data_IF_602257617581
#
_entry.id   IF_602257617581
#
_cell.length_a   1.000
_cell.length_b   1.000
_cell.length_c   1.000
_cell.angle_alpha   90.00
_cell.angle_beta   90.00
_cell.angle_gamma   90.00
#
_symmetry.space_group_name_H-M   'P 1'
#
loop_
_entity.id
_entity.type
_entity.pdbx_description
1 polymer ?
#
# COMPACT_ATOMS: atom_id res chain seq x y z
N UNK A 1 17.47 3.41 -36.16
CA UNK A 1 18.36 4.01 -34.88
C UNK A 1 17.76 3.78 -33.58
N UNK A 2 16.43 3.86 -33.61
CA UNK A 2 15.46 3.98 -32.09
C UNK A 2 16.02 2.28 -31.24
N UNK A 3 16.24 1.50 -31.71
CA UNK A 3 16.27 0.34 -31.03
C UNK A 3 17.76 0.30 -30.23
N UNK A 4 18.61 0.60 -30.72
CA UNK A 4 19.94 0.86 -30.08
C UNK A 4 19.93 1.43 -28.91
N UNK A 5 18.89 2.68 -28.89
CA UNK A 5 19.30 3.48 -27.39
C UNK A 5 18.42 2.61 -26.18
N UNK A 6 16.92 1.64 -26.50
CA UNK A 6 16.63 1.64 -25.63
C UNK A 6 17.67 -0.03 -24.77
N UNK A 7 18.00 -0.46 -25.83
CA UNK A 7 19.21 -1.36 -24.96
C UNK A 7 20.33 -0.51 -24.14
N UNK A 8 21.04 0.17 -24.40
CA UNK A 8 21.87 0.90 -23.94
C UNK A 8 20.87 1.22 -22.38
N UNK A 9 20.14 1.81 -22.35
CA UNK A 9 19.02 2.25 -21.24
C UNK A 9 18.91 0.54 -20.76
N UNK A 10 18.97 -0.40 -20.80
CA UNK A 10 18.31 -1.42 -20.27
C UNK A 10 20.11 -1.51 -19.88
N UNK A 11 21.14 -1.97 -20.38
CA UNK A 11 21.83 -2.58 -19.89
C UNK A 11 22.15 -1.78 -18.97
N UNK A 12 22.30 -0.23 -18.98
CA UNK A 12 22.56 0.90 -17.58
C UNK A 12 21.96 0.48 -16.55
N UNK A 13 20.79 0.42 -16.50
CA UNK A 13 19.71 -0.43 -15.35
C UNK A 13 19.81 -1.49 -14.54
N UNK A 14 20.12 -2.04 -15.60
CA UNK A 14 20.67 -3.66 -15.00
C UNK A 14 22.36 -4.02 -14.47
N UNK A 15 23.18 -2.97 -15.03
CA UNK A 15 24.27 -2.42 -14.47
C UNK A 15 24.42 -1.87 -13.07
N UNK A 16 23.23 -0.77 -13.23
CA UNK A 16 22.70 -0.24 -11.94
C UNK A 16 22.33 -0.86 -10.70
N UNK A 17 21.19 -1.94 -11.37
CA UNK A 17 21.05 -2.87 -10.30
C UNK A 17 22.19 -3.91 -9.60
N UNK A 18 22.95 -3.86 -10.32
CA UNK A 18 24.00 -4.94 -10.31
C UNK A 18 24.95 -4.05 -9.55
N UNK A 19 25.67 -2.97 -9.44
CA UNK A 19 26.63 -1.96 -9.03
C UNK A 19 26.34 -1.28 -8.25
N UNK A 20 24.95 -0.46 -8.25
CA UNK A 20 24.05 0.14 -6.87
C UNK A 20 23.30 -0.44 -6.56
N UNK A 21 22.78 -1.88 -6.39
CA UNK A 21 22.31 -2.79 -5.62
C UNK A 21 21.96 -1.58 -4.28
N UNK A 22 20.74 -1.56 -3.56
CA UNK A 22 20.72 -0.81 -2.49
C UNK A 22 21.46 -1.80 -1.55
N UNK A 23 21.70 -3.32 -1.38
CA UNK A 23 22.88 -3.82 -0.49
C UNK A 23 24.42 -3.64 -1.36
N UNK A 24 24.97 -3.08 -1.94
CA UNK A 24 25.81 -2.72 -2.95
C UNK A 24 26.25 -1.12 -2.43
N UNK A 25 25.36 -0.61 -2.03
CA UNK A 25 25.60 0.79 -1.96
C UNK A 25 25.95 0.55 -0.17
N UNK A 26 24.96 -0.07 0.31
CA UNK A 26 25.16 -0.31 2.06
C UNK A 26 26.58 -1.11 2.44
N UNK A 27 26.91 -2.17 1.24
CA UNK A 27 28.22 -2.83 1.38
C UNK A 27 29.59 -1.80 1.21
N UNK A 28 29.11 -0.44 0.46
CA UNK A 28 30.20 0.12 0.24
C UNK A 28 30.74 1.04 1.31
N UNK A 29 29.23 1.48 1.64
CA UNK A 29 29.04 2.78 2.58
C UNK A 29 30.11 1.46 3.91
N UNK A 30 29.45 0.39 4.61
CA UNK A 30 29.89 -0.14 5.65
C UNK A 30 31.17 -0.52 5.26
N UNK A 31 32.11 -0.57 4.13
CA UNK A 31 33.24 -1.05 3.89
C UNK A 31 33.75 0.87 4.12
N UNK A 32 33.42 1.53 3.70
CA UNK A 32 33.86 2.89 4.01
C UNK A 32 33.88 3.75 5.64
N UNK A 33 33.44 2.64 6.06
CA UNK A 33 33.26 2.93 7.71
C UNK A 33 34.82 2.43 8.42
N UNK A 34 35.36 1.12 7.55
CA UNK A 34 36.55 0.41 7.96
C UNK A 34 37.54 1.38 7.67
N UNK A 35 37.71 2.11 7.22
CA UNK A 35 38.68 3.25 6.94
C UNK A 35 39.24 4.19 7.79
N UNK A 36 38.13 4.23 8.87
CA UNK A 36 38.30 5.36 9.97
C UNK A 36 38.78 4.82 11.37
N UNK A 37 38.44 3.55 11.52
CA UNK A 37 38.08 3.01 13.12
C UNK A 37 39.00 1.99 12.84
N UNK A 38 40.02 1.28 13.13
CA UNK A 38 40.94 0.39 13.84
C UNK A 38 40.17 -0.62 14.59
N UNK A 39 39.17 -0.46 14.71
CA UNK A 39 38.28 -1.87 15.29
C UNK A 39 37.84 -2.33 14.73
N UNK A 40 37.67 -3.77 14.38
CA UNK A 40 36.97 -5.38 13.21
C UNK A 40 35.39 -5.15 13.51
N UNK A 41 34.74 -4.10 14.13
CA UNK A 41 33.28 -3.96 14.34
C UNK A 41 32.49 -5.34 13.16
N UNK A 42 32.24 -5.88 13.95
CA UNK A 42 30.71 -7.12 12.85
C UNK A 42 29.96 -6.37 12.10
N UNK A 43 29.72 -7.20 11.20
CA UNK A 43 28.88 -6.56 9.91
C UNK A 43 27.24 -6.00 10.75
N UNK A 44 27.09 -6.61 12.08
CA UNK A 44 25.90 -6.68 12.75
C UNK A 44 26.40 -5.44 13.59
N UNK A 45 27.01 -5.38 14.65
CA UNK A 45 27.26 -3.96 15.03
C UNK A 45 27.59 -2.70 14.12
N UNK A 46 28.20 -2.93 13.06
CA UNK A 46 27.93 -1.90 11.79
C UNK A 46 26.24 -0.83 11.94
N UNK A 47 25.69 -1.93 11.13
CA UNK A 47 24.14 -1.84 11.42
C UNK A 47 23.57 -0.98 12.58
N UNK A 48 23.93 -1.53 13.73
CA UNK A 48 23.63 -0.84 15.08
C UNK A 48 24.15 0.51 14.99
N UNK A 49 25.10 0.90 14.70
CA UNK A 49 25.75 2.51 14.57
C UNK A 49 25.24 2.67 13.11
N UNK A 50 25.18 2.24 12.68
CA UNK A 50 23.91 3.08 11.19
C UNK A 50 22.56 3.67 12.01
N UNK A 51 21.99 2.45 12.58
CA UNK A 51 20.60 2.96 13.26
C UNK A 51 20.98 3.88 14.19
N UNK A 52 21.55 3.74 15.22
CA UNK A 52 22.20 5.05 15.64
C UNK A 52 22.68 6.01 15.59
N UNK A 53 23.22 6.23 14.15
CA UNK A 53 23.66 7.04 13.70
C UNK A 53 22.37 8.33 12.82
N UNK A 54 21.59 7.46 12.36
CA UNK A 54 19.88 8.27 12.35
C UNK A 54 19.04 8.13 13.53
N UNK A 55 19.32 7.63 14.34
CA UNK A 55 18.59 8.70 15.36
C UNK A 55 19.38 9.41 16.33
N UNK A 56 20.40 9.66 16.06
CA UNK A 56 21.07 10.76 16.47
C UNK A 56 21.34 11.87 15.65
N UNK A 57 20.93 11.47 14.81
CA UNK A 57 20.54 13.10 13.52
C UNK A 57 19.36 13.35 13.44
N UNK A 58 18.97 14.63 13.74
CA UNK A 58 17.56 15.68 14.08
C UNK A 58 17.37 15.74 12.77
N UNK A 59 16.91 14.78 11.71
CA UNK A 59 16.44 14.50 10.75
C UNK A 59 15.20 15.55 10.30
N UNK A 60 16.03 16.63 9.65
CA UNK A 60 14.95 18.00 9.63
C UNK A 60 14.94 17.82 8.01
N UNK A 61 15.02 16.66 7.24
CA UNK A 61 15.16 16.54 6.00
C UNK A 61 14.49 15.12 5.52
N UNK A 62 13.30 15.59 4.78
CA UNK A 62 12.84 13.81 4.13
C UNK A 62 13.65 13.05 2.68
N UNK A 63 14.62 13.77 2.53
CA UNK A 63 15.60 13.42 1.79
C UNK A 63 16.70 12.59 2.78
N UNK A 64 16.81 12.44 4.12
CA UNK A 64 17.83 11.90 5.20
C UNK A 64 16.70 10.86 5.47
N UNK A 65 15.69 10.76 5.70
CA UNK A 65 14.71 9.88 5.77
C UNK A 65 14.89 8.54 4.65
N UNK A 66 14.55 8.82 3.46
CA UNK A 66 14.83 8.31 2.30
C UNK A 66 15.79 7.95 1.92
N UNK A 67 16.91 8.16 2.39
CA UNK A 67 17.99 7.48 2.71
C UNK A 67 18.67 6.34 3.82
N UNK A 68 17.91 6.59 4.28
CA UNK A 68 17.50 5.44 6.23
C UNK A 68 16.92 4.15 5.26
N UNK A 69 15.42 4.38 4.75
CA UNK A 69 14.39 3.34 4.12
C UNK A 69 15.82 2.79 2.90
N UNK A 70 16.22 3.27 2.26
CA UNK A 70 17.18 2.79 1.03
C UNK A 70 18.16 1.63 1.37
N UNK A 71 18.88 2.07 2.99
CA UNK A 71 19.91 1.89 2.96
C UNK A 71 19.58 0.62 4.26
N UNK A 72 18.15 1.04 4.72
CA UNK A 72 18.03 -0.37 5.85
C UNK A 72 16.78 -1.24 5.39
N UNK A 73 15.88 -1.16 4.50
CA UNK A 73 14.78 -1.99 3.84
C UNK A 73 15.55 -3.17 3.74
N UNK A 74 16.93 -3.49 2.82
CA UNK A 74 16.99 -5.10 2.72
C UNK A 74 17.87 -5.53 4.09
N UNK A 75 18.15 -4.88 5.12
CA UNK A 75 18.70 -5.43 6.33
C UNK A 75 17.27 -5.66 7.13
N UNK A 76 15.62 -5.45 7.19
CA UNK A 76 15.31 -5.49 8.02
C UNK A 76 14.52 -6.56 7.66
N UNK A 77 14.36 -6.72 6.16
CA UNK A 77 13.60 -7.97 5.70
C UNK A 77 14.20 -8.88 6.12
N UNK A 78 15.19 -9.28 6.80
CA UNK A 78 16.23 -10.53 6.98
C UNK A 78 16.63 -10.75 8.11
N UNK A 79 16.68 -9.36 9.10
CA UNK A 79 17.57 -9.36 10.41
C UNK A 79 16.28 -9.05 11.41
N UNK A 80 15.58 -10.00 12.25
CA UNK A 80 14.65 -9.30 13.29
C UNK A 80 15.05 -8.71 14.62
N UNK A 81 16.29 -8.59 14.90
CA UNK A 81 17.72 -8.12 15.69
C UNK A 81 17.65 -6.34 15.39
N UNK A 82 17.90 -6.17 14.21
CA UNK A 82 17.36 -4.95 13.83
C UNK A 82 16.03 -4.16 13.94
N UNK A 83 15.14 -5.45 13.77
CA UNK A 83 13.76 -4.93 14.31
C UNK A 83 13.55 -4.32 15.56
N UNK A 84 13.79 -5.53 16.22
CA UNK A 84 14.09 -4.74 17.73
C UNK A 84 14.57 -3.28 18.04
N UNK A 85 15.74 -2.95 17.47
CA UNK A 85 16.77 -2.36 18.00
C UNK A 85 15.89 -0.97 17.39
N UNK A 86 15.42 -1.01 16.06
CA UNK A 86 14.47 0.12 15.53
C UNK A 86 13.41 0.73 16.54
N UNK A 87 13.21 -0.38 16.53
CA UNK A 87 11.96 -0.35 18.08
C UNK A 87 12.10 0.13 19.22
N UNK A 88 13.05 -0.39 19.86
CA UNK A 88 13.11 0.00 20.98
C UNK A 88 14.15 1.54 21.10
N UNK A 89 14.71 1.84 20.17
CA UNK A 89 15.46 4.00 19.69
C UNK A 89 14.34 4.02 19.47
N UNK A 90 12.91 3.94 19.26
CA UNK A 90 11.92 4.72 18.58
C UNK A 90 11.62 5.39 17.35
N UNK A 91 12.84 4.67 16.20
CA UNK A 91 12.73 4.91 15.30
C UNK A 91 11.63 4.14 14.33
N UNK A 92 10.23 3.87 14.68
CA UNK A 92 9.61 3.30 14.45
C UNK A 92 8.49 4.80 13.84
N UNK A 93 8.82 5.75 14.61
CA UNK A 93 8.13 7.05 14.62
C UNK A 93 8.47 7.51 12.76
N UNK A 94 9.78 7.29 12.25
CA UNK A 94 10.04 7.88 11.31
C UNK A 94 8.94 7.29 10.11
N UNK A 95 8.85 6.32 10.30
CA UNK A 95 7.68 5.45 9.21
C UNK A 95 6.50 5.91 8.98
N UNK A 96 6.09 6.22 10.44
CA UNK A 96 4.20 6.56 10.74
C UNK A 96 4.78 8.47 9.98
N UNK A 97 5.73 8.68 10.44
CA UNK A 97 5.92 10.26 9.37
C UNK A 97 6.01 10.38 8.21
N UNK A 98 6.96 9.50 7.42
CA UNK A 98 6.62 9.36 6.22
C UNK A 98 5.22 8.74 5.41
N UNK A 99 4.19 8.06 6.31
CA UNK A 99 2.91 7.83 6.38
C UNK A 99 2.24 9.22 5.95
N UNK A 100 2.20 9.87 7.06
CA UNK A 100 1.78 11.04 7.20
C UNK A 100 2.33 12.10 5.92
N UNK A 101 3.38 12.27 5.56
CA UNK A 101 3.68 12.96 4.81
C UNK A 101 2.82 12.33 3.24
N UNK A 102 2.90 10.82 3.28
CA UNK A 102 2.31 9.98 1.70
C UNK A 102 0.70 10.47 1.82
N UNK A 103 0.13 10.78 3.00
CA UNK A 103 -0.82 11.14 3.06
C UNK A 103 -1.60 12.40 2.63
N UNK A 104 -0.62 13.25 2.32
CA UNK A 104 -0.80 14.75 1.86
C UNK A 104 -0.55 14.49 0.15
N UNK A 105 0.33 14.13 -0.35
CA UNK A 105 0.57 13.97 -2.02
C UNK A 105 0.46 12.97 -2.93
N UNK A 106 0.32 12.79 -3.73
CA UNK A 106 -0.36 11.93 -4.81
C UNK A 106 1.28 11.65 -5.23
N UNK A 107 2.66 11.87 -5.39
CA UNK A 107 3.81 11.03 -6.40
C UNK A 107 4.77 10.38 -5.15
N UNK A 108 3.78 10.17 -3.98
CA UNK A 108 3.94 9.02 -2.80
C UNK A 108 3.26 7.83 -2.63
N UNK A 109 2.41 7.27 -3.34
CA UNK A 109 1.78 6.34 -3.12
C UNK A 109 3.04 5.12 -3.19
N UNK A 110 4.31 5.06 -4.10
CA UNK A 110 5.16 3.96 -4.13
C UNK A 110 5.86 3.93 -2.97
N UNK A 111 5.91 5.16 -2.43
CA UNK A 111 6.89 5.46 -1.02
C UNK A 111 5.68 4.52 -0.02
N UNK A 112 4.57 5.13 -0.34
CA UNK A 112 4.25 4.39 0.86
C UNK A 112 3.41 2.82 1.14
N UNK A 113 3.53 2.13 -0.31
CA UNK A 113 3.86 1.15 -0.21
C UNK A 113 4.70 0.16 0.54
N UNK A 114 5.89 0.88 0.07
CA UNK A 114 7.44 0.45 0.86
C UNK A 114 7.48 0.54 1.98
N UNK A 115 6.51 1.98 3.28
CA UNK A 115 6.54 1.82 4.35
C UNK A 115 5.81 0.96 5.15
N UNK A 116 4.77 0.62 4.44
CA UNK A 116 3.47 -0.24 4.64
C UNK A 116 4.11 -1.74 4.83
N UNK A 117 4.40 -2.13 3.25
CA UNK A 117 5.54 -3.45 3.52
C UNK A 117 6.54 -3.22 4.86
N UNK A 118 7.52 -2.46 4.95
CA UNK A 118 8.67 -2.48 5.95
C UNK A 118 7.35 -2.39 7.61
N UNK A 119 6.32 -2.04 8.20
CA UNK A 119 6.00 -2.01 8.86
C UNK A 119 4.84 -3.82 8.98
N UNK A 120 4.47 -4.05 7.93
CA UNK A 120 4.59 -5.48 7.69
C UNK A 120 5.29 -6.56 8.56
N UNK A 121 6.72 -6.03 8.09
CA UNK A 121 7.82 -6.73 8.77
C UNK A 121 7.97 -6.47 10.60
N UNK A 122 7.66 -5.62 11.52
CA UNK A 122 6.98 -5.79 12.59
C UNK A 122 6.36 -6.25 13.13
N UNK A 123 5.05 -7.26 12.65
CA UNK A 123 3.73 -8.03 12.59
C UNK A 123 4.36 -9.80 13.05
N UNK A 124 5.46 -9.71 12.97
CA UNK A 124 6.07 -11.24 13.18
C UNK A 124 6.30 -11.54 14.52
N UNK A 125 6.11 -10.81 15.74
CA UNK A 125 6.76 -11.11 17.41
C UNK A 125 5.67 -9.81 17.96
N UNK A 126 4.83 -10.74 19.05
CA UNK A 126 4.01 -9.82 20.01
C UNK A 126 4.45 -8.74 20.05
N UNK A 127 6.06 -8.36 21.07
CA UNK A 127 6.77 -7.39 21.47
C UNK A 127 7.27 -6.62 20.20
N UNK A 128 7.20 -6.81 18.97
CA UNK A 128 7.57 -5.51 17.71
C UNK A 128 5.84 -4.94 17.43
N UNK A 129 4.48 -5.67 17.26
CA UNK A 129 3.15 -5.83 16.99
C UNK A 129 2.90 -4.95 18.19
N UNK A 130 3.06 -4.73 19.40
CA UNK A 130 2.65 -3.81 20.48
C UNK A 130 3.13 -2.29 20.19
N UNK A 131 4.75 -2.56 19.49
CA UNK A 131 5.21 -1.38 19.31
C UNK A 131 5.00 -0.38 18.19
N UNK A 132 4.33 -1.19 17.21
CA UNK A 132 3.08 -0.46 16.36
C UNK A 132 1.88 0.14 16.83
N UNK A 133 1.46 0.00 17.94
CA UNK A 133 0.49 0.34 18.55
C UNK A 133 0.66 0.92 19.72
N UNK A 134 1.11 1.03 20.64
CA UNK A 134 1.82 1.45 21.64
C UNK A 134 1.16 3.03 21.98
N UNK A 135 1.63 3.49 20.69
CA UNK A 135 0.97 5.14 20.65
C UNK A 135 -0.05 5.61 19.99
N UNK A 136 -1.28 6.11 20.42
CA UNK A 136 -2.56 6.46 20.56
C UNK A 136 -2.42 7.72 18.99
N UNK A 137 -1.45 8.04 18.76
CA UNK A 137 -1.04 9.15 17.13
C UNK A 137 -0.89 7.90 16.46
N UNK A 138 -0.07 6.42 16.32
CA UNK A 138 0.02 5.84 15.37
C UNK A 138 -1.04 4.96 14.59
N UNK A 139 -2.28 4.54 15.92
CA UNK A 139 -3.40 4.54 15.64
C UNK A 139 -4.70 5.24 14.67
N UNK A 140 -3.86 6.67 15.01
CA UNK A 140 -5.14 7.74 14.26
C UNK A 140 -4.68 7.65 13.01
N UNK A 141 -3.29 7.37 12.81
CA UNK A 141 -2.18 7.86 11.85
C UNK A 141 -2.94 6.62 10.39
N UNK A 142 -2.88 5.66 11.10
CA UNK A 142 -3.95 4.32 10.33
C UNK A 142 -5.25 4.30 10.01
N UNK A 143 -6.04 5.23 10.85
CA UNK A 143 -7.56 5.30 10.74
C UNK A 143 -7.05 6.82 9.16
N UNK A 144 -6.24 7.76 9.59
CA UNK A 144 -6.47 8.37 8.59
C UNK A 144 -5.80 7.78 7.04
N UNK A 145 -5.07 6.74 7.08
CA UNK A 145 -4.95 6.61 5.57
C UNK A 145 -5.69 5.41 5.29
N UNK A 146 -6.26 4.88 6.00
CA UNK A 146 -7.46 3.66 5.85
C UNK A 146 -8.77 4.79 5.09
N UNK A 147 -9.14 5.85 5.83
CA UNK A 147 -10.04 6.77 5.46
C UNK A 147 -10.18 7.27 3.77
N UNK A 148 -8.22 8.03 3.81
CA UNK A 148 -8.24 8.12 2.31
C UNK A 148 -8.56 7.52 1.60
N UNK A 149 -7.63 6.51 1.32
CA UNK A 149 -8.17 5.62 0.34
C UNK A 149 -8.91 5.00 -0.16
N UNK A 150 -9.93 4.69 1.17
CA UNK A 150 -11.43 4.14 0.72
C UNK A 150 -11.68 5.95 0.16
N UNK A 151 -11.54 6.93 0.69
CA UNK A 151 -12.47 7.87 -0.35
C UNK A 151 -11.92 7.97 -1.78
N UNK A 152 -10.68 7.92 -2.00
CA UNK A 152 -9.69 7.55 -3.57
C UNK A 152 -10.07 6.25 -4.14
N UNK A 153 -11.22 5.55 -3.88
CA UNK A 153 -11.33 4.06 -4.52
C UNK A 153 -9.72 3.87 -4.92
N UNK A 154 -8.45 3.84 -4.20
CA UNK A 154 -7.72 3.17 -4.64
C UNK A 154 -7.66 2.10 -4.02
N UNK A 155 -7.86 0.38 -4.54
CA UNK A 155 -7.81 -0.85 -4.31
C UNK A 155 -6.93 -1.53 -3.85
N UNK A 156 -5.72 -1.41 -4.65
CA UNK A 156 -4.71 -2.22 -3.79
C UNK A 156 -3.97 -1.74 -2.42
N UNK A 157 -3.83 -0.08 -2.59
CA UNK A 157 -3.35 0.54 -1.10
C UNK A 157 -4.56 0.33 0.07
N UNK A 158 -5.34 0.42 -0.05
CA UNK A 158 -6.38 -0.20 0.65
C UNK A 158 -6.83 -1.55 1.00
N UNK A 159 -6.17 -2.47 0.32
CA UNK A 159 -6.20 -3.96 0.69
C UNK A 159 -4.75 -4.17 1.14
N UNK A 160 -4.05 -3.45 1.33
CA UNK A 160 -2.97 -3.95 1.93
C UNK A 160 -2.47 -2.93 3.34
N UNK A 161 -3.47 -2.05 3.37
CA UNK A 161 -3.76 -1.41 4.98
C UNK A 161 -4.28 -2.26 5.40
N UNK A 162 -5.82 -3.00 4.78
CA UNK A 162 -6.65 -3.71 5.59
C UNK A 162 -5.69 -4.94 6.00
N UNK A 163 -4.89 -5.27 4.98
CA UNK A 163 -3.97 -6.71 5.74
C UNK A 163 -2.96 -5.90 6.63
N UNK A 164 -2.39 -5.22 6.71
CA UNK A 164 -1.48 -4.67 7.65
C UNK A 164 -2.42 -4.62 9.02
N UNK A 165 -3.41 -4.27 9.20
CA UNK A 165 -4.07 -4.18 10.42
C UNK A 165 -4.90 -5.84 10.88
N UNK A 166 -5.30 -6.48 10.00
CA UNK A 166 -5.77 -8.22 10.20
C UNK A 166 -4.32 -8.26 10.93
N UNK A 167 -3.04 -8.73 10.37
CA UNK A 167 -2.11 -8.92 10.67
C UNK A 167 -1.45 -8.23 12.07
N UNK A 168 -1.79 -7.07 12.70
CA UNK A 168 -1.71 -6.56 14.02
C UNK A 168 -2.67 -7.81 14.50
N UNK A 169 -4.01 -6.98 14.37
CA UNK A 169 -5.07 -8.10 15.40
C UNK A 169 -5.42 -9.70 15.47
N UNK A 170 -4.10 -10.14 14.43
CA UNK A 170 -3.79 -11.52 14.71
C UNK A 170 -2.93 -12.01 16.38
N UNK A 171 -2.33 -10.97 16.64
CA UNK A 171 -2.35 -10.82 18.18
C UNK A 171 -3.09 -10.68 19.43
N UNK A 172 -3.51 -11.47 19.80
CA UNK A 172 -4.68 -11.21 20.57
C UNK A 172 -4.70 -10.43 21.81
N UNK A 173 -3.59 -9.61 22.23
CA UNK A 173 -3.13 -8.64 22.91
C UNK A 173 -3.67 -7.38 22.25
N UNK A 174 -2.88 -6.99 21.01
CA UNK A 174 -2.82 -6.19 20.00
C UNK A 174 -4.42 -5.85 19.83
N UNK A 175 -5.09 -7.00 19.51
CA UNK A 175 -7.08 -6.44 19.04
C UNK A 175 -7.73 -6.32 20.49
N UNK A 176 -7.44 -6.90 21.47
CA UNK A 176 -8.15 -6.28 22.77
C UNK A 176 -7.80 -4.65 23.34
N UNK A 177 -6.34 -4.20 22.87
CA UNK A 177 -5.68 -2.45 22.57
C UNK A 177 -7.05 -2.28 21.54
N UNK A 178 -7.23 -2.49 20.37
CA UNK A 178 -7.91 -1.85 19.00
C UNK A 178 -9.25 -1.88 19.20
N UNK A 179 -9.62 -2.99 20.26
CA UNK A 179 -11.38 -3.04 20.84
C UNK A 179 -11.51 -2.16 21.48
N UNK A 180 -10.76 -1.16 22.14
CA UNK A 180 -11.47 -1.31 23.54
C UNK A 180 -10.84 0.46 22.87
N UNK A 181 -9.88 0.81 21.71
CA UNK A 181 -10.01 2.36 21.40
C UNK A 181 -11.41 2.42 20.30
N UNK A 182 -12.27 3.26 21.07
CA UNK A 182 -13.43 3.64 20.11
C UNK A 182 -13.41 4.38 18.76
N UNK A 183 -12.68 4.95 18.95
CA UNK A 183 -12.34 5.83 18.13
C UNK A 183 -11.88 5.30 16.99
N UNK A 184 -10.84 4.04 17.37
CA UNK A 184 -10.62 2.97 15.95
C UNK A 184 -12.01 2.49 15.66
N UNK A 185 -12.32 1.72 16.44
CA UNK A 185 -13.61 0.92 16.43
C UNK A 185 -14.96 1.41 15.74
N UNK A 186 -15.29 2.77 15.99
CA UNK A 186 -16.15 3.30 15.63
C UNK A 186 -15.56 3.72 13.81
N UNK A 187 -14.50 3.96 13.46
CA UNK A 187 -14.16 4.60 12.03
C UNK A 187 -14.23 3.20 11.48
N UNK A 188 -13.50 1.93 11.61
CA UNK A 188 -13.64 0.70 11.29
C UNK A 188 -15.18 0.71 10.78
N UNK A 189 -16.18 0.56 11.88
CA UNK A 189 -17.51 0.26 12.13
C UNK A 189 -18.33 1.04 10.69
N UNK A 190 -17.63 2.36 10.71
CA UNK A 190 -18.18 3.18 9.54
C UNK A 190 -17.98 2.58 8.51
N UNK A 191 -16.68 2.62 8.12
CA UNK A 191 -16.34 2.09 6.35
C UNK A 191 -16.73 0.76 6.38
N UNK A 192 -16.85 0.02 7.12
CA UNK A 192 -17.35 -1.20 6.83
C UNK A 192 -18.57 -0.94 6.52
N UNK A 193 -19.82 -1.04 6.89
CA UNK A 193 -21.19 -0.14 7.03
C UNK A 193 -21.47 0.76 5.63
N UNK A 194 -20.71 1.53 5.87
CA UNK A 194 -20.43 2.42 4.44
C UNK A 194 -20.18 1.88 3.08
N UNK A 195 -19.21 0.82 3.08
CA UNK A 195 -19.43 -0.02 1.69
C UNK A 195 -20.17 -1.08 1.59
N UNK A 196 -20.48 -1.89 2.34
CA UNK A 196 -21.69 -2.83 2.65
C UNK A 196 -23.30 -2.02 1.81
N UNK A 197 -23.16 -0.81 2.54
CA UNK A 197 -24.46 -0.34 1.61
C UNK A 197 -24.14 0.01 0.47
N UNK A 198 -23.18 0.28 0.00
CA UNK A 198 -22.93 1.65 -1.35
C UNK A 198 -22.78 -0.12 -2.43
N UNK A 199 -22.28 -1.20 -1.99
CA UNK A 199 -22.43 -2.66 -2.59
C UNK A 199 -23.81 -3.23 -2.52
N UNK A 200 -24.81 -3.12 -1.57
CA UNK A 200 -26.06 -3.72 -1.55
C UNK A 200 -27.31 -2.81 -2.40
N UNK A 201 -26.68 -1.37 -2.56
CA UNK A 201 -27.68 -0.24 -2.96
C UNK A 201 -27.79 -0.36 -4.68
N UNK A 202 -26.32 -0.60 -5.17
CA UNK A 202 -26.28 -1.15 -6.48
C UNK A 202 -26.31 -2.57 -6.98
N UNK A 203 -26.42 -3.38 -6.31
CA UNK A 203 -26.63 -4.68 -6.75
C UNK A 203 -28.43 -4.32 -6.54
N UNK A 204 -29.45 -4.04 -5.64
CA UNK A 204 -30.40 -3.59 -5.96
C UNK A 204 -31.02 -3.09 -7.22
N UNK A 205 -30.06 -2.11 -7.87
CA UNK A 205 -30.58 -1.36 -8.92
C UNK A 205 -30.06 -2.21 -10.23
N UNK A 206 -29.17 -2.97 -9.66
CA UNK A 206 -28.95 -4.47 -11.11
C UNK A 206 -29.66 -4.95 -11.21
N UNK A 207 -30.29 -5.54 -9.97
CA UNK A 207 -31.38 -6.53 -9.98
C UNK A 207 -32.52 -6.10 -10.91
N UNK A 208 -33.07 -5.23 -10.45
CA UNK A 208 -34.09 -4.29 -10.95
C UNK A 208 -34.00 -4.21 -12.41
N UNK A 209 -32.67 -3.67 -13.01
CA UNK A 209 -32.72 -3.46 -14.39
C UNK A 209 -32.19 -4.69 -15.20
N UNK A 210 -32.14 -5.95 -14.72
CA UNK A 210 -32.15 -7.34 -15.43
C UNK A 210 -34.14 -7.62 -15.29
N UNK A 211 -34.69 -7.22 -14.29
CA UNK A 211 -36.23 -7.78 -14.00
C UNK A 211 -36.68 -6.48 -15.24
N UNK A 212 -36.36 -5.50 -16.21
CA UNK A 212 -37.02 -4.33 -16.39
C UNK A 212 -36.60 -4.31 -18.20
N UNK A 213 -35.42 -5.14 -18.75
CA UNK A 213 -35.16 -5.72 -19.49
C UNK A 213 -36.29 -6.61 -20.29
N UNK A 214 -36.97 -6.04 -21.48
CA UNK A 214 -38.11 -7.27 -21.70
C UNK A 214 -36.85 -8.24 -22.36
N UNK A 215 -38.04 -9.44 -22.62
CA UNK A 215 -37.38 -10.61 -22.91
C UNK A 215 -37.20 -10.27 -24.51
N UNK A 216 -36.72 -10.85 -25.42
CA UNK A 216 -36.09 -11.06 -26.56
C UNK A 216 -37.02 -12.34 -27.09
N UNK A 217 -38.15 -11.98 -27.23
CA UNK A 217 -39.18 -12.68 -28.24
C UNK A 217 -38.44 -13.36 -29.25
N UNK A 218 -38.03 -14.42 -29.52
CA UNK A 218 -37.87 -15.55 -30.70
C UNK A 218 -38.92 -15.01 -31.89
N UNK A 219 -38.28 -14.74 -33.09
CA UNK A 219 -38.72 -15.13 -34.57
C UNK A 219 -37.95 -14.57 -35.70
N UNK A 220 -37.51 -15.45 -36.47
CA UNK A 220 -37.15 -15.28 -37.75
C UNK A 220 -36.03 -14.44 -38.47
N UNK A 221 -35.02 -14.95 -38.96
CA UNK A 221 -34.62 -14.81 -39.69
C UNK A 221 -35.04 -14.74 -41.25
N UNK A 222 -34.71 -13.60 -42.01
CA UNK A 222 -34.43 -13.39 -43.33
C UNK A 222 -34.18 -11.97 -43.60
N UNK A 223 -33.45 -12.48 -45.27
CA UNK A 223 -32.18 -11.19 -45.79
C UNK A 223 -32.38 -10.09 -46.51
N UNK A 224 -31.93 -9.25 -46.18
CA UNK A 224 -31.61 -8.70 -47.41
C UNK A 224 -30.06 -7.35 -47.44
N UNK A 225 -29.83 -7.99 -48.56
CA UNK A 225 -28.35 -7.16 -48.95
C UNK A 225 -28.19 -5.70 -49.48
N UNK A 226 -27.40 -5.02 -49.08
CA UNK A 226 -27.13 -3.97 -49.45
C UNK A 226 -27.33 -2.96 -50.49
N UNK A 227 -27.40 -1.77 -50.60
CA UNK A 227 -27.23 -0.80 -50.77
C UNK A 227 -26.45 0.34 -50.30
N UNK A 228 -25.17 0.51 -50.80
CA UNK A 228 -24.58 1.82 -50.37
C UNK A 228 -24.91 2.75 -50.70
N UNK A 229 -25.06 4.09 -50.38
CA UNK A 229 -25.21 5.38 -51.01
C UNK A 229 -24.64 6.44 -49.63
N UNK A 230 -23.38 6.70 -50.45
CA UNK A 230 -22.48 8.09 -49.80
C UNK A 230 -22.65 9.45 -49.04
N UNK A 231 -22.23 9.97 -47.86
CA UNK A 231 -22.06 11.21 -48.11
C UNK A 231 -22.87 11.87 -46.84
N UNK A 232 -21.79 12.06 -45.69
CA UNK A 232 -21.45 12.35 -44.70
C UNK A 232 -20.97 12.44 -43.61
N UNK A 233 -19.61 12.90 -43.96
CA UNK A 233 -18.12 13.02 -43.13
C UNK A 233 -18.95 13.96 -41.97
N UNK A 234 -19.72 13.74 -40.60
CA UNK A 234 -19.51 14.17 -39.56
C UNK A 234 -18.96 13.10 -38.72
N UNK A 235 -17.46 13.39 -38.11
CA UNK A 235 -16.98 12.55 -37.18
C UNK A 235 -17.77 12.07 -36.55
N UNK A 236 -18.08 10.26 -36.13
CA UNK A 236 -18.30 9.98 -34.83
C UNK A 236 -17.88 10.75 -33.39
N UNK A 237 -18.31 11.51 -32.74
CA UNK A 237 -18.10 11.65 -31.31
C UNK A 237 -17.95 10.14 -30.62
N UNK A 238 -16.81 10.11 -30.06
CA UNK A 238 -16.40 8.64 -29.29
C UNK A 238 -17.38 8.69 -28.05
N UNK A 239 -18.17 7.96 -28.28
CA UNK A 239 -19.58 7.03 -27.50
C UNK A 239 -18.22 7.28 -26.12
N UNK A 240 -18.00 7.87 -25.08
CA UNK A 240 -17.36 7.75 -24.03
C UNK A 240 -17.40 6.29 -23.19
N UNK A 241 -16.62 5.54 -22.79
CA UNK A 241 -16.58 4.47 -22.23
C UNK A 241 -17.17 4.66 -20.78
N UNK A 242 -18.38 4.76 -20.29
CA UNK A 242 -19.52 5.09 -19.19
C UNK A 242 -19.85 3.73 -18.49
N UNK A 243 -19.40 2.65 -19.87
CA UNK A 243 -20.38 1.32 -18.68
C UNK A 243 -18.84 0.84 -18.20
N UNK A 244 -17.50 0.63 -18.46
CA UNK A 244 -16.42 0.48 -18.38
C UNK A 244 -15.61 1.10 -17.20
N UNK A 245 -15.82 2.42 -17.03
CA UNK A 245 -15.55 2.89 -15.70
C UNK A 245 -16.64 2.49 -14.91
N UNK A 246 -17.76 2.36 -14.73
CA UNK A 246 -18.86 1.90 -13.92
C UNK A 246 -18.42 0.49 -13.55
N UNK A 247 -17.83 -0.46 -14.22
CA UNK A 247 -17.87 -1.80 -13.98
C UNK A 247 -16.73 -2.08 -12.94
N UNK A 248 -15.37 -0.89 -13.61
CA UNK A 248 -14.16 -0.88 -12.70
C UNK A 248 -14.14 -0.22 -11.68
N UNK A 249 -15.61 0.60 -11.24
CA UNK A 249 -15.80 1.00 -9.63
C UNK A 249 -16.34 0.09 -9.18
N UNK A 250 -17.39 -1.02 -9.47
CA UNK A 250 -18.08 -1.67 -9.29
C UNK A 250 -16.87 -3.11 -8.41
N UNK A 251 -16.10 -3.21 -9.41
CA UNK A 251 -14.89 -4.55 -8.90
C UNK A 251 -14.23 -3.81 -7.42
N UNK A 252 -13.80 -2.59 -7.74
CA UNK A 252 -12.71 -1.69 -6.70
C UNK A 252 -14.13 -1.86 -5.39
N UNK A 253 -14.89 -1.24 -4.77
CA UNK A 253 -15.87 -1.62 -4.43
C UNK A 253 -16.03 -2.93 -3.50
N UNK A 254 -16.36 -3.78 -4.26
CA UNK A 254 -16.36 -5.16 -3.78
C UNK A 254 -15.43 -5.58 -3.36
N UNK A 255 -14.17 -5.45 -4.12
CA UNK A 255 -12.72 -5.55 -3.80
C UNK A 255 -12.66 -5.26 -1.97
N UNK A 256 -12.52 -3.81 -1.63
CA UNK A 256 -12.68 -2.98 -0.71
C UNK A 256 -13.40 -3.55 0.37
N UNK A 257 -14.64 -4.26 -0.04
CA UNK A 257 -15.43 -5.06 0.93
C UNK A 257 -14.88 -6.15 1.37
N UNK A 258 -14.81 -7.36 0.62
CA UNK A 258 -13.87 -8.19 0.87
C UNK A 258 -12.90 -7.95 1.78
N UNK A 259 -12.00 -7.14 1.87
CA UNK A 259 -10.64 -6.92 2.35
C UNK A 259 -10.35 -6.07 3.89
N UNK A 260 -11.90 -5.60 3.84
CA UNK A 260 -12.64 -5.22 5.75
C UNK A 260 -13.29 -5.93 5.68
N UNK A 261 -14.16 -6.74 4.60
CA UNK A 261 -14.46 -8.01 5.86
C UNK A 261 -13.92 -9.09 6.49
N UNK A 262 -12.93 -9.18 5.79
CA UNK A 262 -11.32 -9.84 6.30
C UNK A 262 -11.15 -9.43 7.34
N UNK A 263 -10.46 -8.68 7.59
CA UNK A 263 -9.98 -7.67 8.32
C UNK A 263 -11.05 -7.89 9.71
N UNK A 264 -12.24 -7.39 9.58
CA UNK A 264 -13.36 -7.71 10.77
C UNK A 264 -14.14 -9.25 11.39
N UNK A 265 -13.62 -9.85 10.25
CA UNK A 265 -13.35 -11.43 10.99
C UNK A 265 -12.29 -11.57 12.00
N UNK A 266 -11.41 -11.42 11.96
CA UNK A 266 -10.10 -11.16 13.11
C UNK A 266 -10.56 -10.27 14.00
N UNK A 267 -10.83 -9.48 13.65
CA UNK A 267 -10.79 -7.90 14.74
C UNK A 267 -11.96 -8.31 15.87
N UNK A 268 -13.20 -9.05 15.26
CA UNK A 268 -14.47 -9.81 16.20
C UNK A 268 -14.61 -10.90 16.77
N UNK A 269 -12.80 -11.78 16.72
CA UNK A 269 -12.50 -13.41 16.61
C UNK A 269 -13.13 -12.87 18.34
N UNK A 270 -13.73 -14.05 18.90
CA UNK A 270 -13.25 -14.06 20.50
C UNK A 270 -11.91 -15.26 20.71
#
# INVERSE_FOLDING_TARGET
>A
MKSQAHWRGHQVRVDNERNNHPVVAILKKLRSYNSKNNSSLTLHERIIQIVQEYCELSASSLTVYLHFIRDIEPIINYCIEIRYLIAQHGLLRLFFLLMRCCNRSEPLTVLLRKVLNILQLFTVKHNLTMKLIDKSEQIKDFIMLLLKYYQKTDCELFEQICFLLQTIVNDEHARKILQSNNSFTGTIQYIYKRLFNKTSVKNKKSRHQIRSTPKPSHESIKHRVTVLNQSSILYPTPQIMHQSINIQNENILKRNLISIEQFMKFFYRH
#
